data_IF_927730336355
#
_entry.id   IF_927730336355
#
_cell.length_a   1.000
_cell.length_b   1.000
_cell.length_c   1.000
_cell.angle_alpha   90.00
_cell.angle_beta   90.00
_cell.angle_gamma   90.00
#
_symmetry.space_group_name_H-M   'P 1'
#
loop_
_entity.id
_entity.type
_entity.pdbx_description
1 polymer ?
#
# COMPACT_ATOMS: atom_id res chain seq x y z
N UNK A 1 10.09 -29.11 12.57
CA UNK A 1 10.66 -28.23 11.43
C UNK A 1 10.92 -26.82 11.72
N UNK A 2 12.41 -27.33 10.84
CA UNK A 2 13.65 -26.23 11.18
C UNK A 2 12.78 -24.73 10.56
N UNK A 3 12.90 -23.64 11.69
CA UNK A 3 12.62 -22.26 11.63
C UNK A 3 13.52 -21.59 10.46
N UNK A 4 12.93 -21.83 9.56
CA UNK A 4 14.22 -20.72 8.73
C UNK A 4 13.89 -19.33 8.59
N UNK A 5 14.61 -19.00 8.87
CA UNK A 5 14.45 -17.19 9.45
C UNK A 5 14.72 -16.71 8.10
N UNK A 6 13.53 -16.45 7.40
CA UNK A 6 13.54 -15.63 6.14
C UNK A 6 13.52 -14.39 6.39
N UNK A 7 15.44 -13.92 6.65
CA UNK A 7 15.51 -12.85 6.63
C UNK A 7 15.33 -12.29 5.05
N UNK A 8 14.03 -11.90 4.70
CA UNK A 8 13.72 -11.24 3.47
C UNK A 8 14.52 -9.81 3.55
N UNK A 9 15.40 -9.52 3.10
CA UNK A 9 16.05 -8.28 2.96
C UNK A 9 14.98 -7.67 1.64
N UNK A 10 13.76 -6.65 2.45
CA UNK A 10 13.57 -5.77 1.39
C UNK A 10 14.28 -5.23 0.82
N UNK A 11 15.03 -4.99 -0.22
CA UNK A 11 15.78 -3.82 -0.40
C UNK A 11 14.92 -2.64 -1.72
N UNK A 12 14.68 -1.76 -1.04
CA UNK A 12 14.12 -0.81 -1.70
C UNK A 12 15.66 0.05 -2.63
N UNK A 13 15.80 -0.70 -3.54
CA UNK A 13 17.03 0.36 -4.68
C UNK A 13 15.84 1.30 -5.33
N UNK A 14 15.84 2.47 -4.74
CA UNK A 14 15.64 3.79 -5.54
C UNK A 14 16.56 3.92 -6.83
N UNK A 15 16.72 3.44 -7.29
CA UNK A 15 17.59 4.14 -9.04
C UNK A 15 17.24 5.52 -8.83
N UNK A 16 18.14 6.11 -8.27
CA UNK A 16 17.98 7.84 -8.84
C UNK A 16 19.01 7.65 -10.19
N UNK A 17 18.22 7.63 -11.61
CA UNK A 17 18.97 7.76 -12.74
C UNK A 17 19.09 9.17 -12.81
N UNK A 18 20.09 9.99 -13.05
CA UNK A 18 20.09 12.10 -12.69
C UNK A 18 19.73 11.95 -14.81
N UNK A 19 19.36 10.85 -15.37
CA UNK A 19 19.22 11.40 -17.01
C UNK A 19 17.64 11.59 -16.68
N UNK A 20 17.30 12.53 -16.83
CA UNK A 20 15.69 12.89 -16.23
C UNK A 20 14.34 13.02 -17.78
N UNK A 21 14.87 11.47 -18.11
CA UNK A 21 13.90 11.15 -19.52
C UNK A 21 13.58 9.68 -18.92
N UNK A 22 14.09 8.61 -18.41
CA UNK A 22 14.07 7.03 -17.77
C UNK A 22 12.83 7.15 -17.22
N UNK A 23 12.02 6.50 -17.20
CA UNK A 23 10.87 6.02 -16.23
C UNK A 23 11.38 5.80 -14.80
N UNK A 24 11.12 5.96 -13.66
CA UNK A 24 11.71 5.22 -12.42
C UNK A 24 10.60 4.19 -11.96
N UNK A 25 11.30 3.54 -11.04
CA UNK A 25 10.32 2.04 -10.96
C UNK A 25 10.39 2.53 -9.16
N UNK A 26 9.49 2.19 -8.44
CA UNK A 26 9.26 2.23 -7.01
C UNK A 26 9.45 0.47 -7.00
N UNK A 27 10.04 -0.61 -6.99
CA UNK A 27 9.70 -2.11 -7.01
C UNK A 27 10.52 -3.01 -5.57
N UNK A 28 9.87 -3.48 -4.94
CA UNK A 28 10.33 -4.57 -3.97
C UNK A 28 10.72 -5.74 -5.00
N UNK A 29 12.06 -6.24 -3.92
CA UNK A 29 12.67 -6.63 -4.87
C UNK A 29 13.04 -8.60 -4.32
N UNK A 30 12.42 -9.89 -4.81
CA UNK A 30 13.29 -10.99 -3.89
C UNK A 30 14.67 -11.39 -4.00
N UNK A 31 15.39 -10.93 -3.18
CA UNK A 31 16.22 -11.25 -2.89
C UNK A 31 16.90 -12.44 -1.88
N UNK A 32 18.21 -14.00 -2.39
CA UNK A 32 17.83 -15.12 -1.42
C UNK A 32 19.47 -14.90 -0.99
N UNK A 33 19.89 -15.64 -0.49
CA UNK A 33 21.67 -16.46 -0.43
C UNK A 33 22.07 -16.47 -1.43
N UNK A 34 21.42 -16.74 -2.73
CA UNK A 34 21.44 -17.32 -4.13
C UNK A 34 21.53 -15.81 -4.52
N UNK A 35 21.19 -14.47 -4.13
CA UNK A 35 20.90 -13.49 -4.68
C UNK A 35 19.90 -13.39 -5.81
N UNK A 36 19.79 -11.98 -6.47
CA UNK A 36 18.27 -12.05 -7.13
C UNK A 36 17.81 -12.82 -7.91
N UNK A 37 16.02 -13.26 -7.38
CA UNK A 37 15.89 -14.06 -8.24
C UNK A 37 15.15 -13.82 -9.35
N UNK A 38 15.15 -12.91 -9.98
CA UNK A 38 14.19 -12.08 -11.19
C UNK A 38 12.54 -11.74 -10.44
N UNK A 39 12.59 -11.87 -9.47
CA UNK A 39 11.01 -11.89 -8.81
C UNK A 39 11.33 -10.28 -8.33
N UNK A 40 9.92 -9.54 -8.82
CA UNK A 40 9.90 -8.51 -8.22
C UNK A 40 8.34 -8.13 -8.22
N UNK A 41 8.05 -6.99 -7.63
CA UNK A 41 6.72 -6.48 -7.59
C UNK A 41 7.08 -4.98 -7.29
N UNK A 42 6.69 -4.31 -8.20
CA UNK A 42 6.72 -2.79 -8.86
C UNK A 42 5.07 -2.17 -8.30
N UNK A 43 5.25 -1.05 -7.57
CA UNK A 43 4.37 -0.27 -6.84
C UNK A 43 3.29 0.19 -7.74
N UNK A 44 1.97 -0.27 -7.78
CA UNK A 44 1.09 0.67 -8.40
C UNK A 44 0.55 1.50 -8.43
N UNK A 45 -0.12 2.19 -7.15
CA UNK A 45 -0.58 3.57 -6.56
C UNK A 45 0.19 4.33 -5.96
N UNK A 46 1.00 4.60 -6.53
CA UNK A 46 2.23 5.62 -6.68
C UNK A 46 1.56 7.04 -6.39
N UNK A 47 2.45 7.91 -5.27
CA UNK A 47 1.92 8.97 -4.40
C UNK A 47 1.80 9.94 -5.38
N UNK A 48 0.38 10.96 -5.16
CA UNK A 48 1.08 12.46 -5.79
C UNK A 48 1.69 13.61 -5.43
N UNK A 49 2.64 14.00 -5.78
CA UNK A 49 3.34 15.15 -5.29
C UNK A 49 4.56 14.55 -4.67
N UNK A 50 4.76 13.04 -4.39
CA UNK A 50 5.96 12.81 -4.21
C UNK A 50 6.76 11.99 -4.85
N UNK A 51 6.06 11.07 -5.33
CA UNK A 51 6.41 10.05 -6.59
C UNK A 51 6.08 10.30 -8.56
N UNK A 52 4.95 11.23 -8.58
CA UNK A 52 4.67 11.63 -9.51
C UNK A 52 3.79 13.24 -9.62
N UNK A 53 4.06 14.09 -10.35
CA UNK A 53 3.21 15.30 -10.28
C UNK A 53 2.08 14.87 -11.40
N UNK A 54 0.92 15.16 -10.87
CA UNK A 54 -0.17 15.12 -11.74
C UNK A 54 -0.08 16.71 -12.41
N UNK A 55 -0.99 16.64 -13.43
CA UNK A 55 -0.98 18.15 -14.50
C UNK A 55 0.64 18.72 -14.45
N UNK A 56 1.53 18.19 -14.52
CA UNK A 56 3.20 18.52 -14.27
C UNK A 56 3.52 19.74 -15.27
N UNK A 57 3.19 19.80 -16.80
CA UNK A 57 3.28 21.14 -17.24
C UNK A 57 2.64 22.14 -16.68
N UNK A 58 1.24 22.07 -15.82
CA UNK A 58 0.62 23.23 -15.49
C UNK A 58 0.93 23.87 -14.31
N UNK A 59 1.41 22.79 -13.09
CA UNK A 59 2.00 22.77 -12.22
C UNK A 59 3.91 23.32 -12.15
N UNK A 60 4.76 23.12 -13.08
CA UNK A 60 5.71 23.76 -12.65
C UNK A 60 5.91 24.63 -13.06
N UNK A 61 4.44 25.33 -13.80
CA UNK A 61 4.67 26.87 -14.20
C UNK A 61 3.83 27.92 -13.03
N UNK A 62 3.40 27.14 -11.71
CA UNK A 62 2.58 27.61 -10.69
C UNK A 62 3.72 27.67 -9.76
N UNK A 63 4.52 26.61 -9.50
CA UNK A 63 5.19 26.12 -8.32
C UNK A 63 6.44 25.68 -8.41
N UNK A 64 8.03 26.45 -7.48
CA UNK A 64 9.25 25.87 -7.68
C UNK A 64 9.04 25.05 -7.00
N UNK A 65 7.96 24.11 -5.98
CA UNK A 65 8.45 22.58 -5.85
C UNK A 65 7.94 21.53 -6.60
N UNK A 66 8.13 21.86 -7.70
CA UNK A 66 7.08 20.90 -8.82
C UNK A 66 8.29 19.86 -9.18
N UNK A 67 9.70 20.27 -8.86
CA UNK A 67 10.88 19.68 -9.52
C UNK A 67 11.42 18.68 -8.82
N UNK A 68 10.87 18.59 -7.21
CA UNK A 68 10.95 17.86 -6.31
C UNK A 68 10.19 16.74 -6.76
N UNK A 69 8.95 16.75 -7.25
CA UNK A 69 8.48 15.16 -7.62
C UNK A 69 8.75 14.21 -8.34
N UNK A 70 8.96 13.39 -8.16
CA UNK A 70 9.73 12.02 -8.63
C UNK A 70 9.11 12.15 -10.66
N UNK A 71 9.35 11.01 -10.83
CA UNK A 71 8.66 10.76 -12.20
C UNK A 71 8.42 8.91 -12.62
N UNK A 72 8.19 8.24 -11.36
CA UNK A 72 7.81 7.11 -11.16
C UNK A 72 6.49 6.44 -12.21
N UNK A 73 6.64 5.31 -12.87
CA UNK A 73 5.68 4.73 -13.39
C UNK A 73 5.01 3.71 -12.53
N UNK A 74 3.60 3.21 -12.36
CA UNK A 74 2.91 2.72 -11.78
C UNK A 74 2.86 1.42 -12.53
N UNK A 75 3.05 0.41 -11.89
CA UNK A 75 3.77 -1.26 -11.56
C UNK A 75 1.66 -1.87 -11.95
N UNK A 76 2.37 -3.39 -12.45
CA UNK A 76 0.73 -4.05 -12.83
C UNK A 76 0.54 -5.17 -12.78
N UNK A 77 1.65 -6.03 -11.92
CA UNK A 77 1.64 -6.97 -11.31
C UNK A 77 0.63 -7.05 -10.33
N UNK A 78 0.72 -8.80 -10.11
CA UNK A 78 -0.11 -9.15 -8.94
C UNK A 78 -0.05 -8.67 -7.53
N UNK A 79 0.94 -8.34 -7.01
CA UNK A 79 1.39 -7.81 -5.61
C UNK A 79 1.74 -9.28 -4.78
N UNK A 80 2.10 -9.73 -5.54
CA UNK A 80 2.21 -10.90 -4.90
C UNK A 80 3.96 -11.85 -5.04
N UNK A 81 4.89 -11.75 -4.32
CA UNK A 81 5.63 -12.64 -4.08
C UNK A 81 6.01 -13.62 -3.90
N UNK A 82 6.22 -14.85 -4.44
CA UNK A 82 6.78 -16.24 -3.66
C UNK A 82 7.76 -16.11 -2.26
N UNK A 83 7.49 -16.87 -1.20
CA UNK A 83 9.10 -16.85 -0.40
C UNK A 83 8.64 -17.55 0.52
N UNK A 84 9.39 -19.16 0.26
CA UNK A 84 10.16 -20.19 1.12
C UNK A 84 8.61 -20.91 1.22
N UNK A 85 7.71 -21.00 -0.46
CA UNK A 85 7.03 -21.98 -0.09
C UNK A 85 5.11 -21.15 0.79
N UNK A 86 5.32 -19.47 0.98
CA UNK A 86 4.49 -19.20 1.09
C UNK A 86 4.40 -17.93 0.22
N UNK A 87 3.30 -16.94 0.20
CA UNK A 87 2.78 -16.51 -0.74
C UNK A 87 2.70 -14.96 -0.40
N UNK A 88 3.97 -14.20 -0.29
CA UNK A 88 3.49 -12.71 0.62
C UNK A 88 3.00 -11.77 -0.63
N UNK A 89 1.70 -10.97 -0.11
CA UNK A 89 0.83 -9.74 -1.00
C UNK A 89 1.84 -8.94 -0.53
N UNK A 90 2.43 -7.97 -1.23
CA UNK A 90 3.51 -6.82 -1.11
C UNK A 90 2.16 -5.32 -1.07
N UNK A 91 2.14 -4.49 -0.11
CA UNK A 91 1.67 -3.62 -0.39
C UNK A 91 3.01 -2.02 -0.05
N UNK A 92 3.41 -1.28 -1.41
CA UNK A 92 4.94 -0.80 -0.78
C UNK A 92 3.94 0.91 -0.13
N UNK A 93 4.15 0.97 1.28
CA UNK A 93 4.42 2.23 1.83
C UNK A 93 2.45 2.75 1.73
N UNK A 94 2.63 3.94 1.34
CA UNK A 94 1.11 4.54 0.86
C UNK A 94 0.44 3.32 0.02
N UNK A 95 0.79 2.88 -0.52
CA UNK A 95 -0.38 1.54 -1.17
C UNK A 95 -1.13 0.92 -0.57
N UNK A 96 -0.49 0.86 1.09
CA UNK A 96 -2.02 0.01 2.02
C UNK A 96 -2.97 0.49 1.96
N UNK A 97 -3.37 1.74 1.86
CA UNK A 97 -4.53 2.71 2.05
C UNK A 97 -5.81 2.26 0.66
N UNK A 98 -4.83 1.76 -0.08
CA UNK A 98 -5.67 1.14 -1.22
C UNK A 98 -6.28 -0.02 -1.01
N UNK A 99 -7.90 -0.05 -0.98
CA UNK A 99 -8.33 -1.47 -0.86
C UNK A 99 -8.17 -2.56 -1.83
N UNK A 100 -7.71 -2.23 -2.89
CA UNK A 100 -7.70 -3.24 -4.01
C UNK A 100 -5.91 -3.83 -4.10
N UNK A 101 -4.92 -2.85 -3.08
CA UNK A 101 -3.88 -3.38 -3.27
C UNK A 101 -3.64 -4.68 -2.50
N UNK A 102 -4.00 -4.76 -1.50
CA UNK A 102 -4.20 -5.81 -0.17
C UNK A 102 -5.47 -7.16 -0.89
N UNK A 103 -6.35 -6.48 -1.35
CA UNK A 103 -7.32 -7.62 -2.28
C UNK A 103 -6.92 -8.38 -3.11
N UNK A 104 -6.47 -7.59 -3.97
CA UNK A 104 -6.13 -8.09 -4.86
C UNK A 104 -4.64 -9.24 -5.30
N UNK A 105 -3.84 -9.23 -3.71
CA UNK A 105 -2.64 -10.01 -3.17
C UNK A 105 -3.45 -11.50 -2.80
N UNK A 106 -4.75 -10.98 -2.13
CA UNK A 106 -5.54 -12.17 -1.20
C UNK A 106 -6.11 -12.94 -2.70
N UNK A 107 -6.95 -12.40 -3.78
CA UNK A 107 -7.51 -12.98 -4.94
C UNK A 107 -5.80 -13.92 -5.42
N UNK A 108 -4.97 -13.50 -5.71
CA UNK A 108 -3.89 -14.26 -6.46
C UNK A 108 -2.95 -14.88 -4.94
N UNK A 109 -3.98 -15.35 -3.68
CA UNK A 109 -3.45 -16.71 -3.02
C UNK A 109 -2.30 -16.42 -2.09
N UNK A 110 -2.35 -14.57 -1.57
CA UNK A 110 -1.48 -14.39 -0.86
C UNK A 110 -1.80 -14.84 0.38
N UNK A 111 -1.44 -15.17 1.67
CA UNK A 111 -1.06 -16.08 2.55
C UNK A 111 -0.63 -15.13 4.16
N UNK A 112 -0.05 -14.04 4.07
CA UNK A 112 -0.28 -12.83 4.74
C UNK A 112 0.72 -12.04 4.10
N UNK A 113 0.41 -10.35 4.28
CA UNK A 113 0.97 -9.37 3.78
C UNK A 113 2.29 -8.67 4.06
N UNK A 114 3.12 -8.12 3.66
CA UNK A 114 4.29 -7.24 3.37
C UNK A 114 3.94 -5.54 3.03
N UNK A 115 4.57 -4.66 4.22
CA UNK A 115 4.32 -3.83 4.32
C UNK A 115 5.82 -2.49 4.29
N UNK A 116 6.44 -2.70 3.28
CA UNK A 116 7.80 -2.50 3.21
C UNK A 116 7.66 -0.85 3.53
N UNK A 117 8.17 0.04 4.11
CA UNK A 117 7.65 1.58 3.85
C UNK A 117 9.33 2.37 4.79
N UNK A 118 8.67 3.93 4.01
CA UNK A 118 10.02 4.75 4.26
C UNK A 118 9.22 5.72 4.71
N UNK A 119 9.15 5.92 5.83
CA UNK A 119 8.57 6.77 6.78
C UNK A 119 9.00 8.32 7.14
N UNK A 120 10.71 8.34 6.18
CA UNK A 120 11.66 9.29 6.81
C UNK A 120 11.38 11.03 6.53
N UNK A 121 10.31 10.97 5.36
CA UNK A 121 9.89 11.72 5.36
C UNK A 121 8.85 12.27 6.59
N UNK A 122 7.97 11.87 7.24
CA UNK A 122 7.03 11.88 7.99
C UNK A 122 7.54 12.51 9.55
N UNK A 123 9.22 12.54 10.03
CA UNK A 123 9.78 12.69 11.08
C UNK A 123 8.84 11.87 12.51
N UNK A 124 8.85 12.47 13.15
CA UNK A 124 8.16 12.27 14.60
C UNK A 124 6.78 12.67 14.60
N UNK A 125 5.91 13.03 13.38
CA UNK A 125 4.74 12.73 13.30
C UNK A 125 4.14 12.13 13.38
N UNK A 126 2.30 11.85 13.84
CA UNK A 126 1.58 10.95 13.63
C UNK A 126 1.72 9.90 12.62
N UNK A 127 1.84 10.74 11.38
CA UNK A 127 1.72 9.80 10.25
C UNK A 127 2.39 8.90 10.04
N UNK A 128 3.28 8.10 10.57
CA UNK A 128 3.80 6.81 11.06
C UNK A 128 2.30 5.61 11.16
N UNK A 129 1.53 6.36 12.59
CA UNK A 129 0.68 5.36 13.27
C UNK A 129 -0.24 5.18 12.74
N UNK A 130 -0.86 6.57 12.14
CA UNK A 130 -2.13 6.71 10.80
C UNK A 130 -1.77 5.20 10.13
N UNK A 131 -0.30 5.12 9.55
CA UNK A 131 0.05 4.00 8.48
C UNK A 131 -0.09 2.83 9.47
N UNK A 132 0.58 2.49 10.01
CA UNK A 132 -0.29 1.55 11.14
C UNK A 132 -1.32 1.08 11.31
N UNK A 133 -2.43 2.19 11.61
CA UNK A 133 -3.60 1.76 12.28
C UNK A 133 -4.30 1.55 10.41
N UNK A 134 -4.35 2.16 9.41
CA UNK A 134 -4.30 1.46 8.07
C UNK A 134 -4.16 -0.12 8.03
N UNK A 135 -3.13 -0.64 7.83
CA UNK A 135 -2.35 -2.05 8.36
C UNK A 135 -3.21 -2.84 9.17
N UNK A 136 -3.73 -2.14 10.28
CA UNK A 136 -4.49 -2.87 11.14
C UNK A 136 -5.55 -3.32 10.74
N UNK A 137 -6.37 -2.20 10.22
CA UNK A 137 -8.18 -2.11 9.10
C UNK A 137 -7.75 -3.43 8.33
N UNK A 138 -6.67 -3.21 7.40
CA UNK A 138 -6.39 -4.60 6.46
C UNK A 138 -5.70 -5.54 6.50
N UNK A 139 -5.48 -5.69 8.21
CA UNK A 139 -5.36 -7.27 8.63
C UNK A 139 -6.63 -7.67 9.20
N UNK A 140 -7.27 -7.13 9.61
CA UNK A 140 -8.62 -7.23 9.87
C UNK A 140 -9.81 -7.94 8.92
N UNK A 141 -9.67 -6.91 7.79
CA UNK A 141 -10.55 -6.58 6.81
C UNK A 141 -10.30 -8.15 5.77
N UNK A 142 -8.83 -8.06 5.65
CA UNK A 142 -8.72 -9.26 4.64
C UNK A 142 -8.24 -10.84 5.71
N UNK A 143 -8.45 -10.85 6.38
CA UNK A 143 -7.93 -11.70 7.82
C UNK A 143 -6.49 -12.31 7.41
N UNK A 144 -6.26 -11.42 7.36
CA UNK A 144 -4.55 -11.85 7.26
C UNK A 144 -3.51 -11.21 8.30
N UNK A 145 -2.03 -12.10 8.42
CA UNK A 145 -1.50 -11.26 8.94
C UNK A 145 -1.03 -10.51 8.18
N UNK A 146 0.05 -9.46 9.00
CA UNK A 146 0.46 -7.88 7.81
C UNK A 146 2.01 -8.05 9.08
N UNK A 147 2.95 -7.57 8.50
CA UNK A 147 4.28 -7.44 8.18
C UNK A 147 4.44 -6.22 7.90
N UNK A 148 4.84 -5.23 8.82
CA UNK A 148 4.92 -3.90 8.62
C UNK A 148 6.64 -3.34 8.95
N UNK A 149 7.66 -3.37 7.65
CA UNK A 149 9.45 -3.37 7.85
C UNK A 149 8.96 -1.62 7.22
N UNK A 150 9.48 -1.16 8.16
CA UNK A 150 9.78 0.19 8.01
C UNK A 150 11.37 1.05 8.54
N UNK A 151 11.87 1.65 7.37
CA UNK A 151 13.37 2.09 7.63
C UNK A 151 13.65 2.66 8.77
N UNK A 152 12.51 4.11 9.20
CA UNK A 152 12.47 5.32 10.37
C UNK A 152 11.42 5.38 11.17
N UNK A 153 10.48 4.98 10.55
CA UNK A 153 8.57 4.82 11.29
C UNK A 153 8.92 3.66 12.15
N UNK A 154 7.66 3.09 12.57
CA UNK A 154 7.42 2.01 13.68
C UNK A 154 7.15 0.61 12.85
N UNK A 155 7.66 -0.46 12.77
CA UNK A 155 7.86 -1.71 12.54
C UNK A 155 6.96 -2.45 13.55
N UNK A 156 6.22 -3.19 12.75
CA UNK A 156 5.28 -4.00 13.81
C UNK A 156 4.63 -5.58 12.94
N UNK A 157 4.73 -6.77 13.78
CA UNK A 157 3.64 -7.47 13.30
C UNK A 157 1.96 -7.46 14.01
N UNK A 158 1.48 -7.27 12.70
CA UNK A 158 -0.36 -7.38 13.01
C UNK A 158 -0.97 -8.66 12.76
N UNK A 159 -1.43 -9.09 13.72
CA UNK A 159 -2.39 -10.32 13.59
C UNK A 159 -3.49 -10.10 12.87
N UNK A 160 -4.51 -11.17 12.63
CA UNK A 160 -5.63 -10.98 11.15
C UNK A 160 -6.74 -10.40 12.55
N UNK A 161 -6.79 -10.74 13.66
CA UNK A 161 -7.32 -9.69 14.41
C UNK A 161 -7.58 -7.89 14.65
N UNK A 162 -6.37 -7.64 14.36
CA UNK A 162 -5.99 -6.19 14.11
C UNK A 162 -4.80 -6.09 15.71
N UNK A 163 -4.36 -6.82 16.20
CA UNK A 163 -3.71 -6.82 17.60
C UNK A 163 -2.03 -6.82 16.66
N UNK A 164 -1.54 -5.59 17.27
CA UNK A 164 0.14 -5.20 17.21
C UNK A 164 0.40 -6.15 17.69
N UNK A 165 1.58 -6.71 17.70
CA UNK A 165 2.79 -7.09 18.36
C UNK A 165 4.44 -6.63 17.81
N UNK A 166 5.29 -6.70 18.70
CA UNK A 166 6.44 -5.95 18.55
C UNK A 166 6.52 -4.94 17.82
N UNK A 167 6.12 -4.11 18.26
CA UNK A 167 6.45 -2.32 17.48
C UNK A 167 7.99 -2.10 18.20
N UNK A 168 8.20 -1.69 16.94
CA UNK A 168 9.90 -0.69 16.60
C UNK A 168 9.15 0.59 17.44
N UNK A 169 10.62 1.56 17.98
CA UNK A 169 10.91 2.24 18.11
C UNK A 169 11.43 3.11 16.83
N UNK A 170 10.71 4.27 17.17
CA UNK A 170 10.96 5.50 15.47
C UNK A 170 12.59 5.60 15.91
N UNK A 171 13.40 5.76 14.22
CA UNK A 171 14.37 6.16 14.20
C UNK A 171 15.12 4.84 15.18
N UNK A 172 14.83 3.94 15.28
CA UNK A 172 16.12 3.06 16.22
C UNK A 172 16.28 1.75 15.43
N UNK A 173 17.20 1.48 15.48
CA UNK A 173 17.78 0.04 14.54
C UNK A 173 17.26 -0.95 15.52
N UNK A 174 16.16 -1.91 15.23
CA UNK A 174 15.82 -2.93 16.12
C UNK A 174 15.41 -4.39 14.73
N UNK A 175 15.52 -5.30 15.84
CA UNK A 175 14.78 -6.18 14.46
C UNK A 175 13.87 -7.11 15.15
N UNK A 176 13.39 -7.87 14.81
CA UNK A 176 11.95 -8.87 15.61
C UNK A 176 11.78 -10.41 14.39
N UNK A 177 11.43 -11.12 15.81
CA UNK A 177 11.14 -12.41 14.46
C UNK A 177 10.06 -12.39 15.73
N UNK A 178 8.93 -13.42 14.36
CA UNK A 178 7.29 -14.20 15.08
C UNK A 178 7.32 -15.02 13.97
N UNK A 179 6.52 -16.45 14.71
CA UNK A 179 6.14 -16.72 14.29
C UNK A 179 4.62 -17.23 13.80
N UNK A 180 3.87 -16.71 11.96
CA UNK A 180 2.53 -16.04 11.95
C UNK A 180 2.15 -17.16 11.35
N UNK A 181 0.64 -17.66 11.41
CA UNK A 181 -0.01 -18.24 11.52
C UNK A 181 -0.16 -18.05 9.64
N UNK A 182 -0.47 -18.96 8.68
CA UNK A 182 -0.91 -18.79 7.07
C UNK A 182 -2.34 -18.94 6.99
N UNK A 183 -2.97 -18.22 6.09
CA UNK A 183 -4.59 -18.55 6.21
C UNK A 183 -4.65 -17.84 4.56
N UNK A 184 -5.23 -18.85 4.42
CA UNK A 184 -5.81 -18.93 2.98
C UNK A 184 -7.61 -18.66 2.31
N UNK A 185 -8.09 -18.47 3.55
CA UNK A 185 -9.91 -18.11 2.98
C UNK A 185 -9.32 -16.93 2.96
N UNK A 186 -10.94 -16.32 2.44
CA UNK A 186 -10.80 -15.08 1.59
C UNK A 186 -12.53 -14.98 2.55
N UNK A 187 -12.18 -13.69 3.12
CA UNK A 187 -13.52 -13.07 3.92
C UNK A 187 -14.32 -12.17 3.21
N UNK A 188 -15.47 -12.24 3.61
CA UNK A 188 -16.59 -11.20 2.84
C UNK A 188 -16.37 -9.92 2.31
N UNK A 189 -15.37 -9.38 2.73
CA UNK A 189 -15.32 -8.21 2.42
C UNK A 189 -14.22 -8.20 1.54
N UNK A 190 -13.34 -9.27 1.26
CA UNK A 190 -12.62 -9.87 -0.12
C UNK A 190 -13.44 -9.37 -1.03
N UNK A 191 -14.54 -10.27 -1.29
CA UNK A 191 -15.86 -10.03 -2.28
C UNK A 191 -16.88 -9.39 -2.71
N UNK A 192 -17.54 -8.78 -1.79
CA UNK A 192 -18.53 -7.30 -1.44
C UNK A 192 -18.23 -6.14 -1.29
N UNK A 193 -16.66 -5.97 -1.04
CA UNK A 193 -16.31 -4.37 -1.05
C UNK A 193 -16.86 -4.16 -2.26
N UNK A 194 -16.15 -4.51 -3.71
CA UNK A 194 -15.81 -3.70 -5.11
C UNK A 194 -17.60 -3.33 -5.10
N UNK A 195 -18.48 -4.25 -4.89
CA UNK A 195 -19.74 -4.01 -5.52
C UNK A 195 -20.46 -2.94 -4.66
N UNK A 196 -20.17 -3.20 -3.07
CA UNK A 196 -20.64 -1.62 -1.83
C UNK A 196 -20.11 -0.53 -2.31
N UNK A 197 -19.12 0.20 -2.59
CA UNK A 197 -18.34 1.02 -3.05
C UNK A 197 -19.88 1.50 -4.38
N UNK A 198 -19.63 0.59 -5.40
CA UNK A 198 -20.51 1.02 -6.74
C UNK A 198 -21.47 1.37 -6.72
N UNK A 199 -22.31 0.33 -5.37
CA UNK A 199 -23.89 0.57 -4.84
C UNK A 199 -23.81 2.05 -4.55
N UNK A 200 -22.85 2.13 -2.94
CA UNK A 200 -23.34 3.68 -2.68
C UNK A 200 -22.44 4.94 -3.34
N UNK A 201 -22.00 4.54 -4.37
CA UNK A 201 -21.85 6.24 -5.35
C UNK A 201 -22.45 5.98 -5.84
N UNK A 202 -23.35 5.35 -6.34
CA UNK A 202 -24.65 5.27 -7.61
C UNK A 202 -25.97 5.73 -6.68
N UNK A 203 -26.07 4.99 -5.66
CA UNK A 203 -26.82 5.91 -4.18
C UNK A 203 -26.60 7.35 -4.38
N UNK A 204 -25.75 7.76 -3.97
CA UNK A 204 -24.80 8.80 -3.70
C UNK A 204 -25.56 10.11 -4.71
N UNK A 205 -25.04 9.21 -6.37
CA UNK A 205 -25.71 10.08 -7.42
C UNK A 205 -26.60 9.91 -7.77
N UNK A 206 -27.73 9.48 -7.78
CA UNK A 206 -28.92 9.23 -7.75
C UNK A 206 -29.72 10.09 -6.49
N UNK A 207 -29.19 10.45 -5.83
CA UNK A 207 -30.00 11.31 -4.47
C UNK A 207 -28.98 12.98 -4.82
N UNK A 208 -28.10 12.85 -5.40
CA UNK A 208 -27.60 14.06 -6.01
C UNK A 208 -28.32 14.78 -7.45
N UNK A 209 -28.95 14.24 -8.05
CA UNK A 209 -29.47 13.99 -9.39
C UNK A 209 -31.06 14.60 -8.89
N UNK A 210 -31.66 13.60 -8.21
CA UNK A 210 -33.07 14.23 -7.73
C UNK A 210 -33.12 15.04 -6.75
N UNK A 211 -32.31 15.72 -6.15
CA UNK A 211 -31.97 17.28 -4.95
C UNK A 211 -32.24 18.16 -6.13
N UNK A 212 -31.10 18.08 -7.49
CA UNK A 212 -31.15 19.31 -8.73
C UNK A 212 -32.71 19.21 -9.28
N UNK A 213 -33.14 18.06 -9.75
CA UNK A 213 -34.56 18.50 -10.10
C UNK A 213 -35.35 18.52 -8.97
N UNK A 214 -35.45 18.32 -7.55
CA UNK A 214 -36.15 18.86 -7.11
C UNK A 214 -36.68 20.37 -6.77
N UNK A 215 -35.16 21.20 -6.83
CA UNK A 215 -35.11 22.06 -6.43
C UNK A 215 -35.24 22.92 -8.15
N UNK A 216 -34.35 22.58 -9.50
CA UNK A 216 -35.33 23.36 -10.21
C UNK A 216 -37.09 23.10 -10.39
N UNK A 217 -37.77 22.47 -9.84
CA UNK A 217 -39.10 22.17 -9.73
C UNK A 217 -39.94 22.81 -8.78
N UNK A 218 -38.59 24.02 -7.85
CA UNK A 218 -39.24 24.06 -6.17
C UNK A 218 -38.60 25.73 -6.86
N UNK A 219 -38.41 26.41 -8.22
CA UNK A 219 -38.23 27.64 -8.79
C UNK A 219 -38.86 28.05 -9.63
N UNK A 220 -39.62 27.53 -9.95
CA UNK A 220 -40.65 27.64 -10.68
C UNK A 220 -42.30 27.79 -10.77
N UNK A 221 -42.44 29.11 -9.82
CA UNK A 221 -43.50 30.29 -10.03
C UNK A 221 -43.59 31.55 -10.61
N UNK A 222 -43.93 31.50 -12.02
CA UNK A 222 -44.69 32.86 -12.45
C UNK A 222 -44.06 33.02 -13.94
#
# INVERSE_FOLDING_TARGET
>A
LSSSSAASDVYKRQVLGRESHSPQLNAILLWTGKGYQGIRHVKRHIQPFGEYLPLRRLVEKISPYAMWAGNFQPGNDDGVIPVDGTRAGVATCFEIIFDDSGRQAVHHAANWLAVPTNNATFGFSNETYQQLAISQFRARELHRWVVVASTSGASAFISPDGTIWDETPLYEQHYAVRSISLYGIRTAATYLQPWLDRIFCTLGILVCIGSIISWKKCKIPL
#
